data_IF_009884566583
#
_entry.id   IF_009884566583
#
_cell.length_a   1.000
_cell.length_b   1.000
_cell.length_c   1.000
_cell.angle_alpha   90.00
_cell.angle_beta   90.00
_cell.angle_gamma   90.00
#
_symmetry.space_group_name_H-M   'P 1'
#
loop_
_entity.id
_entity.type
_entity.pdbx_description
1 polymer ?
#
# COMPACT_ATOMS: atom_id res chain seq x y z
N UNK A 1 -31.79 -1.48 -11.03
CA UNK A 1 -30.29 -0.63 -10.42
C UNK A 1 -29.56 0.34 -10.81
N UNK A 2 -29.46 1.67 -10.46
CA UNK A 2 -28.35 2.78 -11.39
C UNK A 2 -26.97 2.60 -11.10
N UNK A 3 -26.61 1.52 -11.73
CA UNK A 3 -25.15 1.82 -11.76
C UNK A 3 -24.21 2.63 -12.08
N UNK A 4 -24.60 3.89 -12.55
CA UNK A 4 -24.18 4.78 -12.81
C UNK A 4 -23.30 5.84 -11.68
N UNK A 5 -22.05 5.89 -11.84
CA UNK A 5 -20.95 5.66 -10.35
C UNK A 5 -20.36 5.05 -9.56
N UNK A 6 -21.07 3.40 -9.75
CA UNK A 6 -20.42 2.77 -8.84
C UNK A 6 -18.74 1.99 -9.39
N UNK A 7 -18.09 2.65 -9.06
CA UNK A 7 -16.82 1.71 -9.53
C UNK A 7 -16.37 0.33 -8.97
N UNK A 8 -16.20 -0.58 -10.08
CA UNK A 8 -15.93 -1.89 -9.99
C UNK A 8 -14.99 -2.35 -8.95
N UNK A 9 -15.21 -2.65 -7.69
CA UNK A 9 -14.13 -3.20 -7.07
C UNK A 9 -12.88 -4.45 -7.49
N UNK A 10 -11.58 -3.60 -7.95
CA UNK A 10 -10.60 -4.61 -8.96
C UNK A 10 -10.46 -5.27 -7.52
N UNK A 11 -10.36 -5.19 -6.29
CA UNK A 11 -9.66 -6.82 -5.63
C UNK A 11 -10.60 -7.82 -5.56
N UNK A 12 -12.09 -7.80 -6.12
CA UNK A 12 -12.96 -8.99 -6.44
C UNK A 12 -12.81 -9.64 -7.64
N UNK A 13 -11.63 -9.42 -8.13
CA UNK A 13 -11.70 -9.95 -9.93
C UNK A 13 -10.86 -11.19 -9.67
N UNK A 14 -10.90 -12.35 -10.45
CA UNK A 14 -10.20 -13.64 -10.01
C UNK A 14 -8.57 -13.79 -10.67
N UNK A 15 -8.02 -12.64 -11.13
CA UNK A 15 -6.98 -12.29 -11.37
C UNK A 15 -5.95 -11.50 -10.45
N UNK A 16 -7.10 -10.76 -9.94
CA UNK A 16 -6.16 -9.55 -8.89
C UNK A 16 -6.16 -10.49 -7.26
N UNK A 17 -4.99 -10.54 -6.78
CA UNK A 17 -3.88 -11.42 -5.71
C UNK A 17 -4.62 -10.11 -4.88
N UNK A 18 -4.60 -10.63 -3.62
CA UNK A 18 -4.91 -10.09 -2.32
C UNK A 18 -3.82 -9.51 -1.97
N UNK A 19 -4.22 -7.89 -1.88
CA UNK A 19 -2.85 -6.43 -1.49
C UNK A 19 -3.52 -6.25 -0.65
N UNK A 20 -2.42 -5.81 0.29
CA UNK A 20 -2.61 -4.37 2.15
C UNK A 20 -1.43 -3.88 1.62
N UNK A 21 -1.82 -2.68 2.58
CA UNK A 21 -0.18 -2.18 3.16
C UNK A 21 -0.03 -2.58 3.96
N UNK A 22 1.11 -2.37 4.07
CA UNK A 22 2.22 -2.87 5.14
C UNK A 22 1.60 -1.46 6.63
N UNK A 23 1.79 -1.80 7.54
CA UNK A 23 1.49 -0.81 8.74
C UNK A 23 3.42 -0.72 8.70
N UNK A 24 3.26 0.83 8.91
CA UNK A 24 5.10 1.38 8.53
C UNK A 24 5.87 1.17 9.81
N UNK A 25 5.27 0.72 10.99
CA UNK A 25 5.95 0.05 11.96
C UNK A 25 6.22 -1.45 11.55
N UNK A 26 5.48 -2.24 11.06
CA UNK A 26 6.02 -3.41 10.24
C UNK A 26 6.90 -3.21 9.17
N UNK A 27 6.96 -2.84 8.76
CA UNK A 27 7.87 -2.35 7.08
C UNK A 27 9.01 -3.67 7.00
N UNK A 28 9.97 -2.88 8.36
CA UNK A 28 11.27 -3.08 8.81
C UNK A 28 10.72 -4.75 8.80
N UNK A 29 10.28 -4.91 10.00
CA UNK A 29 10.12 -7.03 10.35
C UNK A 29 9.75 -7.62 8.97
N UNK A 30 8.79 -6.85 8.43
CA UNK A 30 8.26 -7.89 7.13
C UNK A 30 9.19 -7.69 5.91
N UNK A 31 10.32 -6.69 5.86
CA UNK A 31 11.43 -6.60 4.53
C UNK A 31 12.67 -7.38 5.38
N UNK A 32 12.76 -7.68 6.46
CA UNK A 32 13.68 -8.03 6.81
C UNK A 32 14.48 -9.41 5.97
N UNK A 33 14.07 -10.36 5.53
CA UNK A 33 14.19 -11.36 4.41
C UNK A 33 15.11 -10.88 3.77
N UNK A 34 14.94 -9.46 3.23
CA UNK A 34 15.40 -9.00 2.14
C UNK A 34 16.74 -7.87 2.58
N UNK A 35 17.42 -8.14 3.47
CA UNK A 35 18.69 -7.46 3.71
C UNK A 35 18.64 -5.54 3.40
N UNK A 36 17.31 -5.00 3.57
CA UNK A 36 16.96 -4.13 3.06
C UNK A 36 17.39 -2.68 3.79
N UNK A 37 18.05 -2.83 4.90
CA UNK A 37 18.02 -2.15 5.90
C UNK A 37 19.78 -1.39 5.53
N UNK A 38 20.05 0.11 5.20
CA UNK A 38 21.26 0.63 5.25
C UNK A 38 21.58 2.01 5.66
N UNK A 39 22.54 2.26 5.91
CA UNK A 39 22.64 3.65 6.32
C UNK A 39 22.46 5.25 5.32
N UNK A 40 21.78 6.02 5.97
CA UNK A 40 22.13 7.19 5.40
C UNK A 40 23.14 7.94 5.11
N UNK A 41 23.84 8.58 3.56
CA UNK A 41 24.61 9.08 3.55
C UNK A 41 24.93 10.28 4.56
N UNK A 42 24.04 11.06 4.41
CA UNK A 42 24.05 12.52 5.16
C UNK A 42 24.22 12.51 6.37
N UNK A 43 22.97 11.78 7.29
CA UNK A 43 22.75 11.79 8.59
C UNK A 43 23.51 10.63 9.38
N UNK A 44 23.88 9.59 8.90
CA UNK A 44 24.64 8.42 9.57
C UNK A 44 23.15 6.67 10.08
N UNK A 45 22.24 7.49 10.04
CA UNK A 45 20.44 6.71 10.35
C UNK A 45 20.52 5.83 9.41
N UNK A 46 19.98 4.82 10.33
CA UNK A 46 19.62 3.88 9.54
C UNK A 46 18.11 3.64 8.94
N UNK A 47 18.51 3.18 7.75
CA UNK A 47 17.19 3.48 6.41
C UNK A 47 16.53 2.51 6.14
N UNK A 48 15.10 2.33 5.61
CA UNK A 48 14.95 1.56 5.00
C UNK A 48 15.15 1.31 3.20
N UNK A 49 15.76 0.92 2.50
CA UNK A 49 16.32 0.83 1.12
C UNK A 49 14.74 1.04 0.10
N UNK A 50 13.82 1.40 0.86
CA UNK A 50 12.28 0.95 -0.14
C UNK A 50 12.47 1.11 -1.69
N UNK A 51 13.26 2.21 -2.07
CA UNK A 51 13.42 2.73 -3.54
C UNK A 51 13.85 0.85 -4.20
N UNK A 52 14.60 -0.05 -3.88
CA UNK A 52 14.86 -1.28 -4.52
C UNK A 52 13.46 -2.36 -4.42
N UNK A 53 12.36 -1.79 -3.91
CA UNK A 53 11.40 -2.75 -4.23
C UNK A 53 10.69 -2.72 -5.63
N UNK A 54 10.18 -3.59 -6.33
CA UNK A 54 9.27 -3.06 -7.38
C UNK A 54 8.39 -2.42 -7.08
N UNK A 55 8.11 -1.25 -8.22
CA UNK A 55 7.28 -0.12 -8.31
C UNK A 55 5.83 -0.04 -8.61
N UNK A 56 4.96 0.23 -8.09
CA UNK A 56 3.30 0.31 -8.27
C UNK A 56 3.13 1.75 -8.45
N UNK A 57 2.65 2.16 -9.72
CA UNK A 57 2.42 3.43 -9.57
C UNK A 57 1.25 3.93 -8.95
N UNK A 58 0.74 4.75 -8.12
CA UNK A 58 -0.08 4.96 -7.29
C UNK A 58 -1.36 5.64 -7.85
N UNK A 59 -1.45 5.51 -9.39
CA UNK A 59 -3.07 5.65 -10.27
C UNK A 59 -2.85 4.26 -10.80
N UNK A 60 -2.29 2.68 -10.28
CA UNK A 60 -3.03 1.58 -10.73
C UNK A 60 -4.21 1.26 -9.60
N UNK A 61 -4.96 0.88 -10.30
CA UNK A 61 -6.51 0.70 -10.04
C UNK A 61 -6.62 -0.47 -8.60
N UNK A 62 -5.85 -1.28 -8.28
CA UNK A 62 -5.72 -1.72 -6.73
C UNK A 62 -5.34 -0.77 -5.50
N UNK A 63 -4.41 0.10 -6.26
CA UNK A 63 -3.84 1.31 -5.41
C UNK A 63 -4.98 2.22 -4.69
N UNK A 64 -5.56 3.03 -5.96
CA UNK A 64 -6.77 3.50 -6.11
C UNK A 64 -7.74 3.00 -5.45
N UNK A 65 -8.57 1.58 -4.87
CA UNK A 65 -9.44 1.12 -4.58
C UNK A 65 -8.98 1.12 -3.12
N UNK A 66 -7.50 0.73 -2.55
CA UNK A 66 -7.05 0.78 -1.29
C UNK A 66 -7.34 2.35 -0.52
N UNK A 67 -6.77 3.19 -1.22
CA UNK A 67 -7.01 4.81 -1.07
C UNK A 67 -8.31 5.00 -1.22
N UNK A 68 -9.47 4.94 -1.69
CA UNK A 68 -10.52 5.37 -1.35
C UNK A 68 -11.13 4.57 -0.35
N UNK A 69 -11.05 3.24 -0.12
CA UNK A 69 -11.31 2.60 1.06
C UNK A 69 -10.78 2.54 2.65
N UNK A 70 -9.52 2.90 2.42
CA UNK A 70 -8.71 3.54 3.42
C UNK A 70 -9.45 5.32 4.10
N UNK A 71 -9.63 6.25 2.82
CA UNK A 71 -10.14 7.29 3.47
C UNK A 71 -11.46 7.18 3.38
N UNK A 72 -12.17 6.25 3.42
CA UNK A 72 -13.77 6.45 3.40
C UNK A 72 -13.68 5.47 5.12
N UNK A 73 -12.76 4.73 5.60
CA UNK A 73 -12.81 3.69 6.61
C UNK A 73 -12.31 4.91 7.96
N UNK A 74 -11.45 5.55 7.67
CA UNK A 74 -10.99 6.69 8.47
C UNK A 74 -11.97 8.04 8.86
N UNK A 75 -12.77 8.51 7.39
CA UNK A 75 -13.55 9.71 7.76
C UNK A 75 -14.70 8.77 8.27
N UNK A 76 -14.97 7.34 8.09
CA UNK A 76 -16.21 6.95 8.83
C UNK A 76 -15.86 6.95 9.96
N UNK A 77 -14.88 6.69 11.34
CA UNK A 77 -14.45 6.30 12.27
C UNK A 77 -14.22 7.77 13.08
N UNK A 78 -14.57 8.60 12.34
CA UNK A 78 -13.91 10.09 12.95
C UNK A 78 -15.19 10.57 13.50
N UNK A 79 -16.64 9.64 12.77
CA UNK A 79 -17.80 10.51 13.38
C UNK A 79 -18.87 12.03 13.16
N UNK A 80 -18.98 12.53 14.28
CA UNK A 80 -19.35 13.86 14.49
C UNK A 80 -18.25 14.77 15.36
N UNK A 81 -17.13 13.82 15.37
CA UNK A 81 -15.94 14.99 16.18
C UNK A 81 -15.19 16.04 15.24
N UNK A 82 -15.70 17.50 16.21
CA UNK A 82 -15.23 18.56 15.11
C UNK A 82 -13.66 18.50 14.57
N UNK A 83 -12.91 17.45 15.19
CA UNK A 83 -11.46 17.40 15.29
C UNK A 83 -11.10 16.39 14.29
N UNK A 84 -11.90 16.36 13.16
CA UNK A 84 -11.50 15.25 12.36
C UNK A 84 -10.30 15.98 11.34
N UNK A 85 -8.94 15.34 11.29
CA UNK A 85 -7.91 16.01 10.12
C UNK A 85 -7.93 15.08 9.39
N UNK A 86 -7.84 15.33 8.17
CA UNK A 86 -8.13 14.78 6.82
C UNK A 86 -6.36 14.15 6.81
N UNK A 87 -6.50 13.02 6.42
CA UNK A 87 -5.32 12.48 6.02
C UNK A 87 -4.35 13.56 5.01
N UNK A 88 -3.37 13.59 5.19
CA UNK A 88 -2.25 14.53 4.10
C UNK A 88 -2.17 14.13 2.65
N UNK A 89 -2.32 15.16 2.35
CA UNK A 89 -2.53 14.49 0.29
C UNK A 89 -1.02 14.36 0.27
N UNK A 90 -0.87 12.77 -0.44
CA UNK A 90 0.26 12.33 -0.65
C UNK A 90 0.64 11.29 0.07
N UNK A 91 -0.46 10.73 1.50
CA UNK A 91 0.03 9.98 2.70
C UNK A 91 0.57 8.76 2.08
N UNK A 92 -0.18 8.03 0.90
CA UNK A 92 0.21 7.07 0.03
C UNK A 92 1.55 6.95 -0.29
N UNK A 93 2.18 7.74 -0.84
CA UNK A 93 3.41 7.72 -1.57
C UNK A 93 4.34 7.08 -0.45
N UNK A 94 5.52 6.78 -0.91
CA UNK A 94 6.12 5.75 0.04
C UNK A 94 6.25 4.70 0.98
N UNK A 95 4.57 4.33 0.54
CA UNK A 95 4.49 3.23 1.45
C UNK A 95 4.37 1.68 0.48
N UNK A 96 4.22 0.67 1.27
CA UNK A 96 4.86 -0.64 0.79
C UNK A 96 3.24 -1.20 0.89
N UNK A 97 3.01 -1.94 -0.41
CA UNK A 97 2.46 -3.06 -0.94
C UNK A 97 2.76 -4.32 -0.89
N UNK A 98 1.88 -5.35 -0.05
CA UNK A 98 2.25 -6.54 -0.07
C UNK A 98 1.41 -7.05 -0.77
N UNK A 99 1.40 -8.05 -1.32
CA UNK A 99 1.19 -8.99 -2.91
C UNK A 99 0.92 -10.22 -2.57
N UNK A 100 0.01 -10.70 -1.69
CA UNK A 100 -0.36 -12.39 -1.48
C UNK A 100 -1.32 -13.24 -2.55
N UNK A 101 -0.33 -13.90 -3.41
CA UNK A 101 -0.84 -14.56 -5.01
C UNK A 101 -0.31 -16.24 -4.17
N UNK A 102 -1.70 -16.80 -5.04
CA UNK A 102 -1.41 -18.08 -5.30
C UNK A 102 -0.60 -18.62 -6.51
N UNK A 103 0.45 -19.46 -5.78
CA UNK A 103 2.12 -19.64 -6.49
C UNK A 103 1.74 -21.48 -6.68
N UNK A 104 1.64 -22.05 -8.43
CA UNK A 104 1.64 -23.37 -8.40
C UNK A 104 2.92 -24.32 -7.77
N UNK A 105 4.04 -23.25 -7.64
CA UNK A 105 5.11 -23.96 -7.23
C UNK A 105 5.06 -24.09 -5.53
N UNK A 106 4.87 -22.95 -5.01
CA UNK A 106 5.09 -22.67 -3.62
C UNK A 106 3.52 -22.63 -3.00
N UNK A 107 2.63 -22.90 -3.38
CA UNK A 107 0.95 -22.89 -2.88
C UNK A 107 0.77 -21.47 -2.54
N UNK A 108 1.77 -20.64 -2.18
CA UNK A 108 1.12 -19.17 -1.77
C UNK A 108 2.73 -18.34 -1.96
N UNK A 109 2.68 -17.22 -2.45
CA UNK A 109 3.90 -16.50 -2.79
C UNK A 109 3.38 -14.97 -2.22
N UNK A 110 4.58 -14.25 -1.53
CA UNK A 110 4.29 -13.01 -0.94
C UNK A 110 5.63 -12.27 -1.68
N UNK A 111 5.05 -10.92 -1.88
CA UNK A 111 5.69 -9.91 -2.72
C UNK A 111 5.06 -8.68 -2.05
N UNK A 112 6.30 -7.49 -1.85
CA UNK A 112 6.71 -6.20 -1.94
C UNK A 112 6.45 -5.51 -2.78
N UNK A 113 5.74 -4.15 -2.92
CA UNK A 113 5.68 -3.38 -3.72
C UNK A 113 5.72 -1.97 -3.34
N UNK A 114 6.56 -0.69 -3.52
CA UNK A 114 6.71 0.64 -3.62
C UNK A 114 5.99 1.33 -4.41
N UNK A 115 5.40 1.91 -3.42
CA UNK A 115 4.09 2.73 -4.29
C UNK A 115 4.70 4.16 -4.53
N UNK A 116 4.83 4.21 -5.73
CA UNK A 116 5.19 5.87 -6.26
C UNK A 116 4.53 6.62 -7.22
N UNK A 117 4.77 7.87 -7.45
CA UNK A 117 4.10 8.44 -8.19
C UNK A 117 4.20 8.60 -9.79
N UNK A 118 3.54 8.91 -10.66
CA UNK A 118 4.17 8.79 -12.34
C UNK A 118 4.75 10.20 -12.36
N UNK A 119 5.39 9.60 -13.21
CA UNK A 119 6.82 11.23 -13.93
C UNK A 119 5.88 11.26 -14.94
#
# INVERSE_FOLDING_TARGET
MDLAGTKFNVLNHVLVPHQELVPVEEEEEQLAPWGLLTNDSETGESRLAKELLPKILITDPVVQVIKETTERAHDAASGEDEEHVPLPAGWLADRVLKVVRQSPSAGVSVAYRLIVEGS
#
